data_IF_422626580198
#
_entry.id   IF_422626580198
#
_cell.length_a   1.000
_cell.length_b   1.000
_cell.length_c   1.000
_cell.angle_alpha   90.00
_cell.angle_beta   90.00
_cell.angle_gamma   90.00
#
_symmetry.space_group_name_H-M   'P 1'
#
loop_
_entity.id
_entity.type
_entity.pdbx_description
1 polymer ?
#
# COMPACT_ATOMS: atom_id res chain seq x y z
N UNK A 1 -11.67 31.00 10.76
CA UNK A 1 -11.57 29.45 10.44
C UNK A 1 -11.38 29.21 8.63
N UNK A 2 -10.45 28.12 8.09
CA UNK A 2 -10.64 28.00 7.10
C UNK A 2 -11.58 27.29 7.03
N UNK A 3 -11.73 26.59 5.59
CA UNK A 3 -13.24 25.80 5.29
C UNK A 3 -12.68 23.90 5.32
N UNK A 4 -13.42 23.50 5.72
CA UNK A 4 -13.19 22.09 5.73
C UNK A 4 -13.02 21.83 4.54
N UNK A 5 -11.31 20.71 4.14
CA UNK A 5 -10.98 19.88 3.09
C UNK A 5 -12.53 19.05 2.83
N UNK A 6 -12.78 19.23 1.85
CA UNK A 6 -13.97 18.59 0.80
C UNK A 6 -13.27 17.18 0.33
N UNK A 7 -13.90 16.12 1.17
CA UNK A 7 -13.43 14.60 0.27
C UNK A 7 -14.39 13.62 -0.27
N UNK A 8 -14.36 13.61 -1.47
CA UNK A 8 -15.05 12.81 -2.38
C UNK A 8 -13.88 11.13 -2.21
N UNK A 9 -14.96 10.22 -1.54
CA UNK A 9 -14.42 8.81 -1.98
C UNK A 9 -15.08 7.79 -2.89
N UNK A 10 -14.35 6.93 -3.58
CA UNK A 10 -14.56 6.41 -4.86
C UNK A 10 -14.68 4.61 -4.01
N UNK A 11 -14.94 3.92 -3.80
CA UNK A 11 -15.08 2.55 -3.69
C UNK A 11 -15.83 2.39 -2.16
N UNK A 12 -17.06 1.60 -1.97
CA UNK A 12 -17.43 0.90 -1.00
C UNK A 12 -16.81 0.00 -0.09
N UNK A 13 -15.83 -0.52 -0.60
CA UNK A 13 -14.91 -1.70 0.13
C UNK A 13 -14.52 -0.73 1.35
N UNK A 14 -12.76 -0.54 1.14
CA UNK A 14 -11.71 -0.34 1.66
C UNK A 14 -11.89 0.74 2.22
N UNK A 15 -12.28 2.11 0.73
CA UNK A 15 -13.01 3.06 0.77
C UNK A 15 -13.89 3.87 2.05
N UNK A 16 -15.08 2.81 2.07
CA UNK A 16 -16.27 2.68 3.01
C UNK A 16 -16.01 2.93 4.43
N UNK A 17 -15.57 1.29 4.73
CA UNK A 17 -14.82 0.98 5.59
C UNK A 17 -14.23 1.16 6.27
N UNK A 18 -13.00 2.23 6.19
CA UNK A 18 -11.76 2.96 6.76
C UNK A 18 -11.29 4.12 6.37
N UNK A 19 -11.70 4.48 4.77
CA UNK A 19 -10.86 5.71 4.62
C UNK A 19 -11.76 6.87 4.79
N UNK A 20 -13.21 6.76 4.79
CA UNK A 20 -13.75 8.19 4.26
C UNK A 20 -14.34 7.73 6.26
N UNK A 21 -14.48 6.80 7.15
CA UNK A 21 -14.39 7.45 8.85
C UNK A 21 -13.57 8.37 9.09
N UNK A 22 -11.90 7.58 8.67
CA UNK A 22 -10.84 8.56 9.27
C UNK A 22 -10.85 9.48 8.78
N UNK A 23 -11.19 10.11 7.80
CA UNK A 23 -10.96 11.42 6.98
C UNK A 23 -12.41 12.21 7.77
N UNK A 24 -13.16 11.39 7.70
CA UNK A 24 -14.57 12.45 8.67
C UNK A 24 -14.30 12.59 9.99
N UNK A 25 -13.02 11.64 10.91
CA UNK A 25 -12.57 11.72 12.12
C UNK A 25 -11.60 12.98 11.91
N UNK A 26 -10.93 13.33 10.91
CA UNK A 26 -9.78 13.93 10.63
C UNK A 26 -10.26 15.70 10.81
N UNK A 27 -9.44 16.34 12.02
CA UNK A 27 -9.81 17.50 12.39
C UNK A 27 -9.56 18.59 10.90
N UNK A 28 -11.18 19.32 10.63
CA UNK A 28 -10.72 20.07 8.73
C UNK A 28 -11.03 19.17 7.66
N UNK A 29 -11.45 18.30 7.74
CA UNK A 29 -11.69 17.61 6.70
C UNK A 29 -13.83 17.18 6.85
N UNK A 30 -14.05 17.18 5.57
CA UNK A 30 -15.68 16.99 5.56
C UNK A 30 -15.30 15.81 4.10
N UNK A 31 -16.42 14.27 4.62
CA UNK A 31 -16.56 13.50 3.41
C UNK A 31 -17.36 14.04 2.88
N UNK A 32 -17.95 14.61 1.77
CA UNK A 32 -19.23 14.92 1.01
C UNK A 32 -19.90 13.69 0.33
N UNK A 33 -19.26 12.72 0.26
CA UNK A 33 -20.08 11.14 -0.38
C UNK A 33 -19.23 9.85 -0.20
N UNK A 34 -19.84 8.81 -0.53
CA UNK A 34 -18.85 7.70 -0.86
C UNK A 34 -19.39 6.92 -2.12
N UNK A 35 -19.18 6.65 -2.55
CA UNK A 35 -20.26 6.07 -4.32
C UNK A 35 -19.07 4.73 -4.75
N UNK A 36 -20.06 4.17 -5.33
CA UNK A 36 -19.34 2.30 -5.61
C UNK A 36 -18.48 3.18 -6.64
N UNK A 37 -17.47 2.24 -6.76
CA UNK A 37 -16.19 2.68 -7.99
C UNK A 37 -17.22 1.54 -9.12
N UNK A 38 -18.33 0.91 -9.23
CA UNK A 38 -19.24 0.16 -10.14
C UNK A 38 -19.98 1.12 -10.98
N UNK A 39 -20.17 2.14 -9.86
CA UNK A 39 -21.15 3.10 -10.72
C UNK A 39 -20.75 4.50 -11.41
N UNK A 40 -20.19 4.17 -12.64
CA UNK A 40 -20.02 5.51 -13.66
C UNK A 40 -20.70 6.64 -13.39
N UNK A 41 -21.53 6.43 -13.52
CA UNK A 41 -22.63 7.87 -13.46
C UNK A 41 -22.20 8.17 -11.95
N UNK A 42 -22.60 7.75 -10.80
CA UNK A 42 -22.33 8.25 -9.61
C UNK A 42 -20.83 8.47 -9.50
N UNK A 43 -19.84 8.19 -9.69
CA UNK A 43 -18.74 8.61 -10.13
C UNK A 43 -18.62 9.72 -10.91
N UNK A 44 -19.17 10.33 -11.76
CA UNK A 44 -18.97 11.26 -12.47
C UNK A 44 -19.72 12.27 -12.00
N UNK A 45 -21.11 11.89 -11.38
CA UNK A 45 -21.39 13.25 -10.14
C UNK A 45 -20.70 13.59 -9.14
N UNK A 46 -19.58 12.24 -8.76
CA UNK A 46 -18.97 12.85 -7.35
C UNK A 46 -18.09 13.79 -7.92
N UNK A 47 -17.29 13.43 -9.09
CA UNK A 47 -16.28 14.63 -10.02
C UNK A 47 -16.85 15.38 -10.74
N UNK A 48 -18.45 16.16 -10.34
CA UNK A 48 -18.54 17.69 -10.78
C UNK A 48 -18.81 18.37 -9.57
N UNK A 49 -19.32 17.54 -8.33
CA UNK A 49 -18.82 18.23 -6.75
C UNK A 49 -18.34 19.08 -6.69
N UNK A 50 -18.37 20.19 -5.80
CA UNK A 50 -16.74 21.06 -5.47
C UNK A 50 -15.81 20.53 -4.02
N UNK A 51 -15.07 19.80 -5.00
CA UNK A 51 -14.14 18.94 -3.94
C UNK A 51 -12.90 19.39 -3.89
N UNK A 52 -11.85 19.09 -3.15
CA UNK A 52 -10.86 19.70 -2.99
C UNK A 52 -9.79 18.33 -3.84
N UNK A 53 -10.01 17.17 -2.70
CA UNK A 53 -9.93 15.73 -2.99
C UNK A 53 -10.60 14.99 -3.10
N UNK A 54 -10.27 13.86 -3.99
CA UNK A 54 -11.06 12.65 -4.58
C UNK A 54 -10.31 10.98 -3.71
N UNK A 55 -10.46 10.57 -3.21
CA UNK A 55 -9.85 9.36 -2.68
C UNK A 55 -10.11 8.28 -3.31
N UNK A 56 -9.77 7.23 -4.49
CA UNK A 56 -9.65 6.45 -5.18
C UNK A 56 -9.71 5.02 -4.51
N UNK A 57 -10.25 4.37 -4.40
CA UNK A 57 -10.02 3.45 -3.59
C UNK A 57 -11.23 1.74 -3.92
N UNK A 58 -10.98 2.04 -5.22
CA UNK A 58 -11.29 0.90 -6.19
C UNK A 58 -10.61 0.23 -6.50
N UNK A 59 -10.98 -1.40 -7.44
CA UNK A 59 -9.95 -2.11 -7.49
C UNK A 59 -8.87 -1.43 -8.61
N UNK A 60 -8.10 -2.23 -8.81
CA UNK A 60 -6.61 -1.89 -9.51
C UNK A 60 -7.13 -1.58 -11.33
N UNK A 61 -8.20 -2.43 -11.65
CA UNK A 61 -8.41 -2.55 -12.64
C UNK A 61 -8.60 -1.08 -13.14
N UNK A 62 -9.75 -0.33 -12.23
CA UNK A 62 -10.72 0.99 -12.09
C UNK A 62 -9.79 2.40 -11.97
N UNK A 63 -8.73 2.09 -11.44
CA UNK A 63 -7.83 2.96 -11.05
C UNK A 63 -7.51 4.21 -12.03
N UNK A 64 -6.86 3.58 -13.40
CA UNK A 64 -6.28 4.57 -14.01
C UNK A 64 -8.30 5.51 -15.17
N UNK A 65 -9.04 5.06 -14.83
CA UNK A 65 -10.45 5.69 -15.22
C UNK A 65 -10.94 6.42 -13.97
N UNK A 66 -10.87 6.17 -12.84
CA UNK A 66 -11.41 6.73 -11.82
C UNK A 66 -10.18 8.13 -11.66
N UNK A 67 -8.76 8.24 -11.47
CA UNK A 67 -7.83 8.91 -11.31
C UNK A 67 -8.05 9.83 -12.30
N UNK A 68 -8.37 9.42 -14.06
CA UNK A 68 -8.13 10.18 -14.83
C UNK A 68 -9.61 11.54 -14.75
N UNK A 69 -10.74 10.50 -14.03
CA UNK A 69 -12.21 11.53 -13.62
C UNK A 69 -11.79 12.62 -12.96
N UNK A 70 -11.11 12.04 -11.81
CA UNK A 70 -10.87 13.69 -10.67
C UNK A 70 -9.69 14.15 -10.77
N UNK A 71 -8.55 13.69 -11.93
CA UNK A 71 -7.94 14.72 -12.50
C UNK A 71 -8.23 15.69 -13.65
N UNK A 72 -9.16 14.96 -14.71
CA UNK A 72 -9.69 15.78 -15.85
C UNK A 72 -11.47 16.95 -14.90
N UNK A 73 -11.64 16.78 -13.67
CA UNK A 73 -12.19 17.47 -12.86
C UNK A 73 -11.21 18.58 -12.24
N UNK A 74 -10.57 18.82 -12.29
CA UNK A 74 -9.48 19.46 -11.09
C UNK A 74 -9.11 19.20 -9.89
N UNK A 75 -9.54 17.82 -9.60
CA UNK A 75 -9.33 17.68 -8.20
C UNK A 75 -8.18 17.42 -8.02
N UNK A 76 -7.44 17.33 -6.35
CA UNK A 76 -6.42 16.37 -6.13
C UNK A 76 -6.73 15.26 -5.81
N UNK A 77 -5.73 14.12 -5.79
CA UNK A 77 -6.16 12.41 -6.25
C UNK A 77 -4.95 11.94 -4.76
N UNK A 78 -5.76 11.19 -3.66
CA UNK A 78 -5.13 9.76 -3.37
C UNK A 78 -5.86 8.57 -4.29
N UNK A 79 -4.73 8.07 -4.30
CA UNK A 79 -5.34 6.62 -4.95
C UNK A 79 -4.49 5.25 -3.97
N UNK A 80 -5.65 4.47 -4.16
CA UNK A 80 -5.30 2.85 -3.77
C UNK A 80 -3.81 1.99 -4.51
N UNK A 81 -3.35 1.20 -3.91
CA UNK A 81 -2.35 0.35 -4.01
C UNK A 81 -2.65 -0.83 -4.24
N UNK A 82 -2.34 -1.58 -5.40
CA UNK A 82 -1.23 -1.52 -6.05
C UNK A 82 -1.43 -0.43 -7.13
N UNK A 83 -0.61 0.78 -7.56
CA UNK A 83 -0.77 1.70 -8.40
C UNK A 83 -0.43 1.12 -10.05
N UNK A 84 -2.19 0.95 -10.28
CA UNK A 84 -2.64 -0.13 -11.79
C UNK A 84 -2.46 -1.18 -11.89
N UNK A 85 -2.43 -1.42 -12.68
CA UNK A 85 -2.62 -3.03 -13.45
C UNK A 85 -1.57 -3.22 -14.10
N UNK A 86 -0.48 -2.14 -14.28
CA UNK A 86 1.31 -2.54 -14.60
C UNK A 86 1.53 -1.20 -14.91
N UNK A 87 2.86 -0.94 -15.50
CA UNK A 87 3.60 0.38 -15.19
C UNK A 87 3.24 1.30 -16.37
N UNK A 88 2.92 0.93 -17.57
CA UNK A 88 2.51 1.74 -18.66
C UNK A 88 1.04 2.17 -18.36
N UNK A 89 0.56 2.52 -17.23
CA UNK A 89 -1.07 2.79 -16.91
C UNK A 89 -0.71 3.39 -15.73
N UNK A 90 0.23 3.08 -14.69
CA UNK A 90 0.83 3.91 -13.84
C UNK A 90 1.22 5.03 -14.40
N UNK A 91 2.42 5.00 -15.44
CA UNK A 91 3.02 6.04 -16.01
C UNK A 91 2.22 7.04 -16.59
N UNK A 92 0.93 6.73 -17.13
CA UNK A 92 -0.66 7.38 -17.60
C UNK A 92 -0.73 8.05 -16.49
N UNK A 93 -0.84 7.86 -15.23
CA UNK A 93 -1.71 8.44 -14.18
C UNK A 93 -0.67 9.19 -13.85
N UNK A 94 0.54 9.12 -14.13
CA UNK A 94 1.41 10.01 -13.10
C UNK A 94 1.38 11.31 -14.48
N UNK A 95 1.66 10.83 -15.23
CA UNK A 95 1.77 12.21 -16.58
C UNK A 95 0.77 13.17 -16.34
N UNK A 96 -0.80 12.46 -16.15
CA UNK A 96 -1.51 13.51 -16.27
C UNK A 96 -1.54 13.93 -15.26
N UNK A 97 -1.29 13.40 -13.80
CA UNK A 97 -1.17 14.24 -12.22
C UNK A 97 -0.28 15.39 -12.77
N UNK A 98 1.24 15.12 -13.50
CA UNK A 98 1.56 16.14 -13.28
C UNK A 98 1.50 16.99 -14.62
N UNK A 99 0.44 17.08 -15.77
CA UNK A 99 0.17 17.83 -16.40
C UNK A 99 -0.93 18.95 -16.15
N UNK A 100 -1.51 18.38 -14.99
CA UNK A 100 -2.74 19.02 -14.33
C UNK A 100 -2.44 19.58 -12.98
N UNK A 101 -1.20 19.84 -12.39
CA UNK A 101 -0.68 20.41 -11.25
C UNK A 101 -1.37 20.20 -10.16
N UNK A 102 -1.53 18.77 -9.90
CA UNK A 102 -2.58 18.81 -9.04
C UNK A 102 -1.68 18.00 -7.99
N UNK A 103 -2.28 17.79 -6.41
CA UNK A 103 -1.44 17.13 -5.27
C UNK A 103 -1.84 16.03 -5.82
N UNK A 104 -0.91 14.93 -5.88
CA UNK A 104 -1.35 13.19 -5.69
C UNK A 104 -0.43 12.58 -4.85
N UNK A 105 -0.78 11.35 -4.67
CA UNK A 105 -0.49 10.45 -3.70
C UNK A 105 -0.62 9.11 -4.04
N UNK A 106 -0.42 8.03 -3.06
CA UNK A 106 -0.77 6.68 -3.17
C UNK A 106 -0.94 5.73 -1.59
N UNK A 107 -1.52 5.10 -1.58
CA UNK A 107 -2.16 5.11 -0.08
C UNK A 107 -1.24 3.77 -0.10
N UNK A 108 0.27 4.24 0.42
CA UNK A 108 0.98 3.33 1.04
C UNK A 108 1.10 3.56 2.38
N UNK A 109 -0.19 4.01 3.39
CA UNK A 109 -0.62 4.19 4.65
C UNK A 109 0.53 3.58 5.44
N UNK A 110 0.87 2.65 5.45
CA UNK A 110 1.74 2.18 6.18
C UNK A 110 3.50 2.37 6.25
N UNK A 111 3.98 3.68 5.18
CA UNK A 111 4.94 4.66 6.23
C UNK A 111 4.43 5.27 7.26
N UNK A 112 3.18 5.49 7.87
CA UNK A 112 3.21 6.57 8.56
C UNK A 112 2.92 5.33 10.30
N UNK A 113 3.37 3.90 9.93
CA UNK A 113 2.56 3.45 10.97
C UNK A 113 4.06 3.14 12.00
N UNK A 114 3.64 3.16 13.59
CA UNK A 114 5.02 3.42 14.45
C UNK A 114 5.99 2.85 14.42
N UNK A 115 5.63 1.47 14.40
CA UNK A 115 6.92 0.74 14.15
C UNK A 115 7.47 0.77 13.29
N UNK A 116 6.96 1.00 11.80
CA UNK A 116 7.88 1.48 10.41
C UNK A 116 8.29 2.35 10.33
N UNK A 117 7.82 3.49 10.50
CA UNK A 117 8.60 4.50 11.61
C UNK A 117 9.75 4.52 12.26
N UNK A 118 9.61 4.15 13.46
CA UNK A 118 10.82 3.68 14.32
C UNK A 118 11.75 2.62 13.10
N UNK A 119 11.51 2.01 12.44
CA UNK A 119 12.34 0.96 11.55
C UNK A 119 13.07 2.37 10.74
N UNK A 120 12.09 3.11 10.02
CA UNK A 120 13.18 3.51 9.22
C UNK A 120 13.81 4.59 10.19
N UNK A 121 13.27 5.54 11.04
CA UNK A 121 14.24 6.34 11.52
C UNK A 121 15.52 5.51 11.66
N UNK A 122 15.69 4.59 12.16
CA UNK A 122 17.02 3.88 12.60
C UNK A 122 18.03 3.40 11.41
N UNK A 123 17.07 3.13 10.18
CA UNK A 123 18.02 2.61 9.17
C UNK A 123 18.05 4.11 8.85
N UNK A 124 17.36 4.93 8.15
CA UNK A 124 17.71 6.19 7.57
C UNK A 124 18.81 7.18 8.32
N UNK A 125 18.76 6.30 9.65
CA UNK A 125 19.76 7.55 10.59
C UNK A 125 21.09 6.90 10.53
N UNK A 126 21.13 6.07 9.85
CA UNK A 126 22.60 5.37 10.07
C UNK A 126 23.11 4.58 11.42
N UNK A 127 22.12 3.94 11.59
CA UNK A 127 22.08 3.51 12.97
C UNK A 127 22.52 1.91 13.36
N UNK A 128 22.07 1.04 11.89
CA UNK A 128 22.83 0.22 11.77
C UNK A 128 24.14 -0.38 10.77
N UNK A 129 24.61 1.12 10.71
CA UNK A 129 25.50 1.17 9.17
C UNK A 129 24.88 1.11 8.16
N UNK A 130 25.50 1.11 6.71
CA UNK A 130 24.95 0.36 5.50
C UNK A 130 23.95 -1.03 5.27
N UNK A 131 23.09 -0.93 4.72
CA UNK A 131 22.24 -2.48 4.76
C UNK A 131 23.03 -3.37 3.76
N UNK A 132 22.94 -4.09 4.13
CA UNK A 132 23.34 -5.38 3.86
C UNK A 132 22.31 -6.94 2.92
N UNK A 133 21.40 -6.94 4.09
CA UNK A 133 20.35 -7.53 3.83
C UNK A 133 19.08 -7.15 4.90
N UNK A 134 17.81 -7.31 4.04
CA UNK A 134 16.73 -7.57 4.37
C UNK A 134 15.55 -9.23 4.54
N UNK A 135 15.47 -9.28 5.59
CA UNK A 135 14.39 -10.44 5.56
C UNK A 135 12.99 -10.42 5.97
N UNK A 136 12.20 -10.47 5.66
CA UNK A 136 10.68 -10.69 5.38
C UNK A 136 10.02 -11.10 5.30
N UNK A 137 9.25 -11.90 6.58
CA UNK A 137 8.24 -12.90 6.29
C UNK A 137 6.71 -12.51 6.66
N UNK A 138 6.14 -12.94 6.19
CA UNK A 138 4.52 -13.29 6.16
C UNK A 138 3.52 -14.25 6.07
N UNK A 139 2.95 -14.95 6.59
CA UNK A 139 2.63 -15.45 6.97
C UNK A 139 1.04 -15.87 7.13
N UNK A 140 -0.36 -15.45 6.31
CA UNK A 140 -1.53 -15.31 6.54
C UNK A 140 -1.98 -16.50 6.53
N UNK A 141 -3.66 -16.61 6.63
CA UNK A 141 -4.61 -16.97 6.28
C UNK A 141 -6.23 -16.90 6.11
N UNK A 142 -5.70 -15.40 5.53
CA UNK A 142 -6.80 -14.19 4.90
C UNK A 142 -7.54 -15.02 3.92
N UNK A 143 -7.05 -15.63 3.21
CA UNK A 143 -7.60 -15.96 1.82
C UNK A 143 -8.17 -17.64 2.00
N UNK A 144 -7.66 -18.17 3.03
CA UNK A 144 -7.97 -19.57 3.14
C UNK A 144 -9.05 -19.57 4.39
N UNK A 145 -8.99 -19.00 5.22
CA UNK A 145 -10.01 -19.13 6.17
C UNK A 145 -10.61 -17.66 7.18
N UNK A 146 -12.03 -17.30 6.23
CA UNK A 146 -12.76 -18.02 5.91
C UNK A 146 -12.34 -18.43 3.97
N UNK A 147 -12.74 -19.33 3.72
CA UNK A 147 -12.34 -19.51 2.72
C UNK A 147 -13.08 -18.22 1.42
N UNK A 148 -12.01 -17.05 1.08
CA UNK A 148 -12.61 -16.33 0.20
C UNK A 148 -13.18 -16.57 -1.16
N UNK A 149 -14.10 -16.20 -1.43
CA UNK A 149 -14.87 -15.71 -2.98
C UNK A 149 -14.05 -15.84 -3.58
N UNK A 150 -14.28 -15.94 -5.22
CA UNK A 150 -13.63 -15.22 -6.27
C UNK A 150 -14.10 -14.31 -6.75
N UNK A 151 -13.49 -13.19 -7.06
CA UNK A 151 -13.33 -12.00 -7.12
C UNK A 151 -12.04 -11.71 -7.95
N UNK A 152 -11.82 -10.38 -8.25
CA UNK A 152 -10.80 -9.69 -8.98
C UNK A 152 -9.64 -9.58 -8.37
N UNK A 153 -9.31 -9.92 -6.56
CA UNK A 153 -8.17 -10.18 -5.91
C UNK A 153 -7.74 -11.59 -6.76
N UNK A 154 -7.95 -12.44 -7.35
CA UNK A 154 -7.72 -14.02 -7.90
C UNK A 154 -8.05 -14.31 -9.46
N UNK A 155 -7.57 -12.89 -9.89
CA UNK A 155 -7.99 -12.71 -11.57
C UNK A 155 -6.78 -11.59 -11.87
N UNK A 156 -5.55 -12.52 -12.60
CA UNK A 156 -4.79 -11.32 -12.97
C UNK A 156 -4.62 -10.06 -13.54
N UNK A 157 -5.71 -10.57 -14.64
CA UNK A 157 -6.02 -9.47 -15.64
C UNK A 157 -6.75 -8.09 -14.97
N UNK A 158 -7.42 -8.60 -13.89
CA UNK A 158 -7.89 -7.70 -13.03
C UNK A 158 -6.77 -7.19 -12.22
N UNK A 159 -5.17 -7.08 -12.02
CA UNK A 159 -4.17 -6.73 -10.77
C UNK A 159 -4.72 -7.48 -9.68
N UNK A 160 -5.19 -8.37 -9.90
CA UNK A 160 -5.05 -9.64 -8.61
C UNK A 160 -3.89 -10.32 -8.45
N UNK A 161 -3.63 -10.62 -7.03
CA UNK A 161 -2.93 -11.63 -6.96
C UNK A 161 -2.18 -11.31 -5.79
N UNK A 162 -1.60 -11.46 -5.05
CA UNK A 162 -0.59 -11.38 -3.13
C UNK A 162 0.41 -10.35 -3.15
N UNK A 163 1.51 -10.74 -4.95
CA UNK A 163 2.26 -9.70 -4.93
C UNK A 163 1.59 -8.24 -5.16
N UNK A 164 0.46 -7.81 -6.14
CA UNK A 164 0.27 -6.88 -5.85
C UNK A 164 -0.74 -6.15 -4.32
N UNK A 165 -1.33 -7.06 -3.96
CA UNK A 165 -2.04 -6.88 -2.99
C UNK A 165 -1.34 -6.54 -1.62
N UNK A 166 -0.32 -7.51 -1.17
CA UNK A 166 0.90 -6.94 -0.25
C UNK A 166 1.88 -6.74 -0.41
N UNK A 167 2.50 -7.66 -1.55
CA UNK A 167 3.74 -7.08 -2.17
C UNK A 167 4.23 -5.64 -2.09
N UNK A 168 2.76 -5.10 -2.53
CA UNK A 168 3.31 -3.45 -3.03
C UNK A 168 3.64 -2.53 -1.79
N UNK A 169 2.81 -3.38 -0.55
CA UNK A 169 3.18 -2.48 0.84
C UNK A 169 4.91 -2.94 1.08
N UNK A 170 5.25 -3.82 0.97
CA UNK A 170 6.49 -4.54 1.42
C UNK A 170 7.40 -3.86 0.38
N UNK A 171 7.29 -4.14 -0.96
CA UNK A 171 8.34 -3.52 -2.12
C UNK A 171 8.44 -1.49 -2.23
N UNK A 172 6.87 -1.22 -1.39
CA UNK A 172 7.30 0.44 -1.37
C UNK A 172 7.83 0.49 -0.24
N UNK A 173 7.63 -0.10 0.87
CA UNK A 173 8.75 -0.01 2.27
C UNK A 173 10.08 -0.55 2.18
N UNK A 174 10.23 -1.25 1.36
CA UNK A 174 11.74 -1.81 1.49
C UNK A 174 12.85 -0.09 0.10
N UNK A 175 12.03 0.23 -0.59
CA UNK A 175 12.31 1.65 -1.36
C UNK A 175 12.47 2.67 -0.48
N UNK A 176 11.66 2.66 0.46
CA UNK A 176 11.38 3.96 1.67
C UNK A 176 12.92 3.22 2.58
N UNK A 177 13.03 1.85 2.67
CA UNK A 177 13.87 2.53 3.92
C UNK A 177 15.28 1.97 3.56
N UNK A 178 15.76 1.43 2.46
CA UNK A 178 17.05 1.11 1.74
C UNK A 178 17.30 1.80 0.54
N UNK A 179 16.35 1.63 -0.47
CA UNK A 179 16.57 3.05 -1.54
C UNK A 179 15.97 2.08 -3.22
N UNK A 180 16.58 2.24 -3.71
CA UNK A 180 15.86 2.08 -5.73
C UNK A 180 16.35 0.29 -5.35
N UNK A 181 15.02 -0.46 -6.19
CA UNK A 181 15.47 -1.57 -6.76
C UNK A 181 16.17 -1.94 -7.98
N UNK A 182 17.50 -1.92 -7.70
CA UNK A 182 17.88 -2.12 -8.98
C UNK A 182 17.76 -3.76 -9.60
N UNK A 183 17.26 -4.74 -9.31
CA UNK A 183 16.66 -5.91 -9.82
C UNK A 183 16.12 -6.83 -8.92
N UNK A 184 15.19 -7.66 -9.28
CA UNK A 184 13.70 -8.18 -8.80
C UNK A 184 13.31 -9.51 -9.48
N UNK A 185 13.28 -10.67 -8.35
CA UNK A 185 13.02 -11.89 -9.34
C UNK A 185 11.56 -12.79 -8.33
N UNK A 186 11.10 -13.37 -8.53
CA UNK A 186 10.01 -14.17 -7.48
C UNK A 186 10.02 -15.55 -8.05
N UNK A 187 9.35 -16.23 -7.32
CA UNK A 187 8.75 -17.53 -7.30
C UNK A 187 7.49 -17.19 -6.97
N UNK A 188 6.32 -17.42 -7.87
CA UNK A 188 4.63 -17.24 -7.65
C UNK A 188 4.15 -18.22 -6.94
N UNK A 189 3.07 -18.83 -6.46
CA UNK A 189 2.54 -20.03 -6.33
C UNK A 189 0.44 -20.07 -6.42
N UNK A 190 -0.01 -20.78 -6.70
CA UNK A 190 -1.35 -20.46 -6.47
C UNK A 190 -1.75 -22.06 -5.54
N UNK A 191 -1.84 -21.46 -4.28
CA UNK A 191 -2.07 -22.80 -3.27
C UNK A 191 -3.17 -22.96 -3.38
N UNK A 192 -4.28 -22.51 -3.40
CA UNK A 192 -5.75 -22.85 -3.85
C UNK A 192 -6.25 -22.56 -5.64
N UNK A 193 -6.10 -23.51 -5.93
CA UNK A 193 -6.44 -23.49 -7.18
C UNK A 193 -8.13 -22.97 -8.36
N UNK A 194 -8.89 -23.14 -7.15
CA UNK A 194 -10.40 -22.67 -7.55
C UNK A 194 -11.33 -22.07 -6.05
N UNK A 195 -12.09 -20.90 -6.39
CA UNK A 195 -13.00 -20.32 -5.52
C UNK A 195 -13.96 -20.62 -5.55
N UNK A 196 -15.00 -20.49 -4.39
CA UNK A 196 -16.42 -20.56 -5.16
C UNK A 196 -16.57 -19.16 -5.61
N UNK A 197 -18.02 -19.13 -6.70
CA UNK A 197 -18.49 -17.63 -6.87
C UNK A 197 -19.38 -17.64 -6.32
N UNK A 198 -19.47 -16.47 -6.38
CA UNK A 198 -21.46 -16.02 -5.98
C UNK A 198 -22.41 -16.57 -5.65
N UNK A 199 -22.51 -17.52 -6.69
CA UNK A 199 -23.39 -18.67 -7.15
C UNK A 199 -23.09 -19.65 -6.88
N UNK A 200 -21.95 -19.99 -6.45
CA UNK A 200 -21.44 -21.03 -5.18
C UNK A 200 -20.98 -22.11 -6.49
N UNK A 201 -20.41 -21.60 -7.57
CA UNK A 201 -19.62 -22.54 -8.50
C UNK A 201 -18.11 -22.74 -8.18
N UNK A 202 -17.70 -23.49 -8.39
CA UNK A 202 -16.07 -22.88 -8.47
C UNK A 202 -15.28 -22.57 -9.79
N UNK A 203 -14.75 -21.57 -9.56
CA UNK A 203 -14.25 -20.33 -10.87
C UNK A 203 -12.29 -20.62 -10.53
N UNK A 204 -11.54 -21.07 -11.74
CA UNK A 204 -10.02 -21.49 -11.17
C UNK A 204 -9.66 -19.80 -11.07
N UNK A 205 -8.45 -20.02 -10.68
CA UNK A 205 -7.60 -18.35 -9.76
C UNK A 205 -6.32 -18.94 -10.98
N UNK A 206 -5.97 -17.50 -11.41
CA UNK A 206 -5.09 -17.07 -12.32
C UNK A 206 -4.37 -16.41 -11.40
N UNK A 207 -4.18 -15.93 -10.45
CA UNK A 207 -3.23 -15.05 -9.56
C UNK A 207 -2.79 -15.48 -8.08
N UNK A 208 -1.76 -15.35 -8.26
CA UNK A 208 -0.75 -15.80 -7.07
C UNK A 208 -1.15 -15.48 -5.69
N UNK A 209 -1.48 -16.75 -4.90
CA UNK A 209 -1.74 -16.36 -3.12
C UNK A 209 -0.36 -16.50 -2.48
N UNK A 210 0.36 -16.86 -2.99
CA UNK A 210 1.92 -17.02 -2.09
C UNK A 210 3.02 -16.48 -3.02
N UNK A 211 4.06 -16.14 -2.38
CA UNK A 211 5.03 -15.89 -3.22
C UNK A 211 6.61 -15.63 -2.73
N UNK A 212 7.87 -16.24 -3.23
CA UNK A 212 9.00 -16.36 -2.41
C UNK A 212 10.05 -15.03 -3.65
N UNK A 213 10.19 -13.92 -2.69
CA UNK A 213 10.84 -12.65 -4.16
C UNK A 213 12.40 -12.33 -3.23
N UNK A 214 13.28 -12.11 -3.92
CA UNK A 214 15.09 -11.86 -4.32
C UNK A 214 14.70 -10.20 -4.63
N UNK A 215 15.32 -9.29 -4.26
CA UNK A 215 15.98 -8.24 -4.64
C UNK A 215 16.95 -7.32 -4.14
N UNK A 216 17.57 -6.82 -5.13
CA UNK A 216 18.88 -6.11 -4.63
C UNK A 216 18.58 -4.88 -4.95
N UNK A 217 19.59 -3.89 -4.67
CA UNK A 217 19.22 -2.35 -4.33
C UNK A 217 20.35 -2.11 -5.07
N UNK A 218 20.53 -0.58 -5.99
CA UNK A 218 20.90 0.43 -6.41
C UNK A 218 23.08 0.41 -5.37
N UNK A 219 22.07 1.04 -3.98
CA UNK A 219 23.26 1.47 -3.15
C UNK A 219 23.83 0.05 -2.39
N UNK A 220 23.83 -1.16 -3.15
CA UNK A 220 23.86 -2.36 -2.63
C UNK A 220 23.08 -2.91 -1.39
N UNK A 221 23.14 -3.91 -0.77
CA UNK A 221 22.43 -4.82 0.33
C UNK A 221 21.38 -5.27 -1.00
N UNK A 222 20.62 -6.74 -0.39
CA UNK A 222 19.80 -6.97 -0.98
C UNK A 222 18.31 -7.35 -0.03
N UNK A 223 17.52 -8.19 -0.27
CA UNK A 223 15.83 -8.30 0.01
C UNK A 223 15.39 -9.72 -0.20
N UNK A 224 14.95 -10.49 0.53
CA UNK A 224 14.33 -11.48 0.63
C UNK A 224 12.61 -11.44 1.46
N UNK A 225 12.02 -11.73 0.36
CA UNK A 225 10.32 -11.88 0.60
C UNK A 225 9.93 -13.05 0.99
N UNK A 226 9.27 -13.38 1.76
CA UNK A 226 8.99 -14.81 1.84
C UNK A 226 7.20 -14.68 2.13
N UNK A 227 6.07 -14.84 1.49
CA UNK A 227 5.06 -14.56 1.49
C UNK A 227 4.06 -15.30 1.05
N UNK A 228 2.76 -15.66 2.13
CA UNK A 228 1.51 -16.42 1.94
C UNK A 228 0.10 -15.80 2.88
N UNK A 229 -0.69 -15.90 1.75
CA UNK A 229 -1.98 -15.42 2.43
C UNK A 229 -3.01 -16.45 2.54
N UNK A 230 -2.57 -17.45 1.67
CA UNK A 230 -3.36 -18.90 1.62
C UNK A 230 -2.89 -19.81 2.46
N UNK A 231 -2.35 -19.59 4.03
CA UNK A 231 -1.57 -20.78 4.46
C UNK A 231 -2.75 -21.25 5.70
N UNK A 232 -2.47 -22.29 6.14
CA UNK A 232 -3.88 -23.21 7.22
C UNK A 232 -3.74 -22.32 8.49
N UNK A 233 -2.79 -21.59 8.55
CA UNK A 233 -3.17 -20.02 9.90
C UNK A 233 -1.76 -19.10 9.41
N UNK A 234 -2.09 -18.18 10.49
CA UNK A 234 -1.57 -17.25 10.71
C UNK A 234 -0.67 -17.23 11.50
N UNK A 235 0.55 -16.39 11.29
CA UNK A 235 1.47 -16.37 12.24
C UNK A 235 2.16 -14.78 12.36
N UNK A 236 2.86 -14.48 13.27
CA UNK A 236 3.41 -13.14 13.32
C UNK A 236 4.59 -12.79 12.55
N UNK A 237 4.29 -11.59 11.70
CA UNK A 237 4.66 -10.55 10.27
C UNK A 237 6.50 -10.71 11.20
N UNK A 238 7.00 -10.86 10.26
CA UNK A 238 8.85 -10.48 11.20
C UNK A 238 9.29 -9.47 9.26
N UNK A 239 10.05 -8.36 10.06
CA UNK A 239 11.11 -8.06 8.83
C UNK A 239 12.20 -7.82 10.07
N UNK A 240 13.41 -8.35 9.72
CA UNK A 240 14.46 -8.52 10.20
C UNK A 240 15.40 -7.39 9.00
N UNK A 241 16.37 -6.24 8.99
CA UNK A 241 17.09 -5.20 8.60
C UNK A 241 18.37 -5.46 9.37
N UNK A 242 19.66 -6.32 8.78
CA UNK A 242 21.11 -6.12 8.50
C UNK A 242 21.64 -4.91 8.57
N UNK A 243 22.75 -4.60 9.37
CA UNK A 243 23.36 -3.58 8.39
C UNK A 243 24.98 -3.92 9.19
N UNK A 244 25.73 -2.65 8.67
CA UNK A 244 27.33 -3.27 9.21
C UNK A 244 27.76 -3.26 10.88
N UNK A 245 26.66 -2.30 10.93
CA UNK A 245 27.31 -2.47 12.69
C UNK A 245 25.84 -2.50 13.89
N UNK A 246 24.80 -3.02 13.70
CA UNK A 246 23.87 -3.51 14.09
C UNK A 246 22.73 -4.17 13.24
N UNK A 247 21.76 -4.98 13.90
CA UNK A 247 20.08 -5.43 13.40
C UNK A 247 19.22 -4.67 14.01
N UNK A 248 17.99 -4.49 13.31
CA UNK A 248 16.74 -3.91 13.44
C UNK A 248 15.83 -5.39 12.93
N UNK A 249 14.95 -5.70 14.51
CA UNK A 249 13.61 -6.28 13.88
C UNK A 249 12.58 -6.02 14.44
N UNK A 250 12.02 -6.03 13.18
CA UNK A 250 10.06 -5.38 13.80
C UNK A 250 9.24 -7.09 13.83
N UNK A 251 8.10 -7.31 14.94
CA UNK A 251 7.48 -8.31 14.98
C UNK A 251 5.96 -7.64 14.97
N UNK A 252 5.12 -7.97 14.13
CA UNK A 252 3.58 -8.07 13.85
C UNK A 252 3.39 -6.43 14.35
N UNK A 253 4.65 -5.34 13.50
CA UNK A 253 4.10 -4.07 13.95
C UNK A 253 3.89 -3.76 15.17
N UNK A 254 4.24 -4.56 16.19
CA UNK A 254 3.78 -3.69 17.64
C UNK A 254 5.33 -3.85 18.37
N UNK A 255 6.28 -4.46 17.91
CA UNK A 255 7.18 -4.15 18.67
C UNK A 255 8.83 -4.12 17.71
N UNK A 256 9.83 -3.32 17.89
CA UNK A 256 10.97 -3.30 17.38
C UNK A 256 11.97 -2.85 18.00
N UNK A 257 12.94 -3.89 17.94
CA UNK A 257 14.26 -4.47 18.76
C UNK A 257 15.38 -3.69 18.08
N UNK A 258 16.37 -2.93 18.47
CA UNK A 258 17.28 -2.54 17.77
C UNK A 258 18.69 -3.11 18.34
N UNK A 259 19.30 -4.02 18.27
CA UNK A 259 20.50 -4.54 18.42
C UNK A 259 21.80 -4.01 17.76
N UNK A 260 23.11 -3.84 18.70
CA UNK A 260 24.26 -3.20 18.51
C UNK A 260 25.13 -4.28 18.17
N UNK A 261 26.40 -3.94 17.31
CA UNK A 261 27.19 -4.66 17.49
C UNK A 261 27.91 -4.98 19.27
N UNK A 262 27.79 -4.14 19.44
CA UNK A 262 28.38 -4.55 21.14
C UNK A 262 27.77 -5.40 22.06
N UNK A 263 26.66 -5.61 21.26
CA UNK A 263 25.66 -6.94 22.28
C UNK A 263 24.31 -6.08 23.21
N UNK A 264 24.14 -4.82 22.89
CA UNK A 264 23.28 -4.08 23.86
C UNK A 264 22.53 -3.76 22.74
N UNK A 265 20.84 -3.61 23.51
CA UNK A 265 20.01 -3.68 22.62
C UNK A 265 18.59 -2.46 23.17
N UNK A 266 18.17 -1.85 22.28
CA UNK A 266 17.06 -1.38 22.79
C UNK A 266 15.42 -1.94 22.11
N UNK A 267 14.37 -1.57 23.36
CA UNK A 267 12.96 -1.91 22.51
C UNK A 267 12.34 -0.61 22.31
N UNK A 268 11.16 -0.77 21.43
CA UNK A 268 9.81 -0.02 21.13
C UNK A 268 8.64 -0.40 20.79
N UNK A 269 7.71 -0.56 21.99
CA UNK A 269 6.68 -1.31 21.57
C UNK A 269 5.75 -0.45 21.42
N UNK A 270 4.70 -0.49 20.16
CA UNK A 270 3.53 0.50 19.96
C UNK A 270 2.33 0.02 20.80
N UNK A 271 1.95 1.43 21.51
CA UNK A 271 1.03 1.11 22.49
C UNK A 271 -0.29 1.10 22.23
N UNK A 272 -0.55 1.37 20.98
CA UNK A 272 -2.00 1.38 20.42
C UNK A 272 -2.30 -0.07 19.64
N UNK A 273 -2.76 -1.67 20.06
CA UNK A 273 -2.76 -2.30 19.24
C UNK A 273 -4.53 -1.60 18.46
N UNK A 274 -4.58 -1.57 17.26
CA UNK A 274 -5.90 -1.49 16.66
C UNK A 274 -6.33 -3.08 16.09
N UNK A 275 -7.78 -3.20 16.20
CA UNK A 275 -8.18 -4.27 15.86
C UNK A 275 -8.10 -4.39 14.26
N UNK A 276 -8.15 -3.60 13.64
CA UNK A 276 -7.75 -3.67 12.23
C UNK A 276 -6.41 -2.70 11.69
N UNK A 277 -5.57 -2.98 11.07
CA UNK A 277 -3.95 -2.90 11.11
C UNK A 277 -3.62 -1.73 10.01
N UNK A 278 -4.86 -1.02 9.39
CA UNK A 278 -4.98 0.22 8.54
C UNK A 278 -5.02 1.00 9.44
N UNK A 279 -5.98 1.42 10.60
CA UNK A 279 -6.78 2.25 10.98
C UNK A 279 -5.70 3.55 11.95
N UNK A 280 -4.43 2.81 12.89
CA UNK A 280 -3.60 3.65 13.23
C UNK A 280 -2.54 4.57 11.91
N UNK A 281 -2.58 3.81 10.71
CA UNK A 281 -1.15 4.21 9.76
C UNK A 281 -2.21 5.42 9.18
N UNK A 282 -3.53 4.58 8.51
CA UNK A 282 -4.14 5.62 8.01
C UNK A 282 -4.86 7.40 9.13
N UNK A 283 -4.94 7.02 10.00
CA UNK A 283 -4.73 8.32 10.56
C UNK A 283 -4.41 9.40 10.69
N UNK A 284 -3.12 8.73 10.61
CA UNK A 284 -1.67 9.57 10.57
C UNK A 284 -1.23 10.17 9.32
N UNK A 285 -1.64 9.26 7.95
CA UNK A 285 -1.91 9.55 6.47
C UNK A 285 -2.48 10.49 6.26
N UNK A 286 -4.10 10.87 6.54
CA UNK A 286 -5.26 11.73 6.53
C UNK A 286 -4.88 13.23 6.96
N UNK A 287 -4.22 12.92 7.72
CA UNK A 287 -3.38 14.50 8.73
C UNK A 287 -2.73 14.60 7.33
N UNK A 288 -1.85 14.06 6.82
CA UNK A 288 -0.63 14.43 6.18
C UNK A 288 -1.36 15.28 4.97
N UNK A 289 -2.26 14.09 3.97
CA UNK A 289 -2.87 14.10 3.08
C UNK A 289 -3.89 15.89 3.22
N UNK A 290 -4.30 15.88 3.94
CA UNK A 290 -5.00 17.10 4.28
C UNK A 290 -4.19 18.29 4.13
N UNK A 291 -2.79 18.32 5.04
CA UNK A 291 -2.13 19.69 5.08
C UNK A 291 -1.16 19.15 3.68
N UNK A 292 -0.93 18.44 3.02
CA UNK A 292 -0.35 19.00 1.23
C UNK A 292 -1.14 19.35 0.70
N UNK A 293 -2.53 19.18 0.52
CA UNK A 293 -3.90 19.26 -0.29
C UNK A 293 -3.67 20.67 -0.22
N UNK A 294 -3.96 21.26 1.31
CA UNK A 294 -4.02 22.88 1.67
C UNK A 294 -2.98 24.04 1.13
N UNK A 295 -1.74 23.04 1.49
CA UNK A 295 -0.70 24.01 1.39
C UNK A 295 0.02 24.23 -0.36
N UNK A 296 -0.25 22.93 -0.99
CA UNK A 296 -0.49 22.85 -2.58
C UNK A 296 1.08 21.85 -2.44
N UNK A 297 1.26 21.55 -1.37
CA UNK A 297 2.70 20.71 -1.45
C UNK A 297 2.69 19.13 -1.83
N UNK A 298 3.86 18.81 -2.56
CA UNK A 298 4.23 17.54 -3.09
C UNK A 298 3.99 16.61 -1.54
N UNK A 299 3.10 15.25 -1.97
CA UNK A 299 2.70 14.15 -1.16
C UNK A 299 3.84 13.39 -1.23
N UNK A 300 3.99 12.82 -0.05
CA UNK A 300 5.30 11.14 -0.32
C UNK A 300 4.62 10.14 0.48
N UNK A 301 4.22 9.20 -0.03
CA UNK A 301 4.18 8.54 -1.15
C UNK A 301 3.47 9.26 -1.81
N UNK A 302 4.63 9.39 -3.47
CA UNK A 302 3.49 9.93 -4.77
C UNK A 302 3.01 9.34 -5.73
N UNK A 303 2.24 9.74 -6.39
CA UNK A 303 2.24 8.68 -7.59
C UNK A 303 3.68 8.21 -8.38
N UNK A 304 4.74 8.87 -8.27
CA UNK A 304 6.18 8.88 -8.82
C UNK A 304 6.68 7.26 -8.25
N UNK A 305 6.70 7.45 -6.67
CA UNK A 305 6.63 6.22 -5.63
C UNK A 305 5.36 5.03 -6.39
N UNK A 306 4.30 4.77 -6.49
CA UNK A 306 3.51 4.04 -6.94
C UNK A 306 4.01 3.45 -8.40
N UNK A 307 4.25 4.07 -9.36
CA UNK A 307 5.19 3.81 -10.59
C UNK A 307 6.69 2.79 -10.10
N UNK A 308 7.10 3.45 -9.53
CA UNK A 308 8.50 2.81 -9.48
C UNK A 308 8.68 1.61 -8.49
N UNK A 309 7.30 1.79 -7.28
CA UNK A 309 7.10 0.77 -7.12
C UNK A 309 6.64 -1.04 -7.99
N UNK A 310 5.12 -0.07 -9.15
CA UNK A 310 4.63 -1.09 -10.05
C UNK A 310 5.48 -1.43 -10.64
N UNK A 311 6.72 -1.03 -11.33
CA UNK A 311 8.18 -1.44 -12.06
C UNK A 311 8.35 -2.75 -11.04
N UNK A 312 8.71 -2.88 -10.12
CA UNK A 312 9.45 -3.65 -9.39
C UNK A 312 8.51 -4.77 -9.44
N UNK A 313 6.80 -4.73 -8.99
CA UNK A 313 6.14 -6.10 -9.06
C UNK A 313 5.98 -6.39 -10.56
N UNK A 314 5.63 -5.69 -11.47
CA UNK A 314 5.61 -6.49 -12.75
C UNK A 314 6.83 -7.04 -13.06
N UNK A 315 8.08 -7.48 -12.46
CA UNK A 315 9.17 -7.76 -12.91
C UNK A 315 9.08 -8.89 -11.64
N UNK A 316 8.16 -8.95 -10.83
CA UNK A 316 7.97 -10.04 -9.82
C UNK A 316 7.06 -10.94 -9.99
N UNK A 317 6.33 -10.97 -10.89
CA UNK A 317 5.07 -11.43 -11.97
C UNK A 317 5.32 -11.90 -13.22
N UNK A 318 6.40 -11.37 -13.68
CA UNK A 318 6.76 -12.10 -15.09
C UNK A 318 6.92 -13.22 -15.56
#
# INVERSE_FOLDING_TARGET
>A
MTSPLRVGVIGTGFGARVVAPVFAATDGCDVVDVVSARDATAVAELCRRDLDLVSVHSPPFLHAEHVRAAVGAGHHVLCEKPFGVHAAEAAEMLELAHASEVVHGVNFEFRHHPARRRLHELVRGGHIGPVEHVQWTYTGAVFRRPLREYGWLFDRSRGGGWVGAWGSHAVDALRWLVGEVQDATAQCRITIPERPGRDGEPHPVDAEDAFTAWLAFERGGTAVLDSSSAAAASVAHRIVVTGAEGVVEVVADAKVVWRRADGTRDEYVVDEPAADPHLVPMRAWAGVVRDAVRNGAPLTPSFADGLACRRVLDRLIS
#
